data_IF_231331822499
#
_entry.id   IF_231331822499
#
_cell.length_a   1.000
_cell.length_b   1.000
_cell.length_c   1.000
_cell.angle_alpha   90.00
_cell.angle_beta   90.00
_cell.angle_gamma   90.00
#
_symmetry.space_group_name_H-M   'P 1'
#
loop_
_entity.id
_entity.type
_entity.pdbx_description
1 polymer ?
#
# COMPACT_ATOMS: atom_id res chain seq x y z
N UNK A 1 13.03 13.41 -23.46
CA UNK A 1 13.79 13.44 -21.84
C UNK A 1 14.14 14.41 -20.98
N UNK A 2 15.48 14.16 -20.89
CA UNK A 2 16.17 15.97 -20.28
C UNK A 2 15.38 16.65 -20.11
N UNK A 3 14.51 17.34 -20.81
CA UNK A 3 13.72 18.69 -20.56
C UNK A 3 12.77 18.61 -19.95
N UNK A 4 12.01 17.23 -20.11
CA UNK A 4 10.78 16.87 -18.81
C UNK A 4 11.16 16.42 -17.63
N UNK A 5 12.15 15.82 -17.57
CA UNK A 5 13.01 15.25 -15.88
C UNK A 5 13.35 17.02 -15.65
N UNK A 6 13.86 17.60 -15.86
CA UNK A 6 14.10 18.96 -15.28
C UNK A 6 13.16 19.90 -15.47
N UNK A 7 11.37 19.68 -15.84
CA UNK A 7 10.19 20.00 -15.84
C UNK A 7 9.92 19.78 -14.79
N UNK A 8 10.16 18.00 -14.27
CA UNK A 8 9.92 17.20 -13.20
C UNK A 8 10.33 17.49 -11.60
N UNK A 9 11.64 17.90 -11.90
CA UNK A 9 12.53 18.62 -10.77
C UNK A 9 12.79 19.71 -10.48
N UNK A 10 11.74 20.79 -11.28
CA UNK A 10 12.34 22.28 -11.45
C UNK A 10 12.05 22.80 -10.12
N UNK A 11 11.49 22.15 -9.10
CA UNK A 11 11.12 22.79 -7.89
C UNK A 11 9.76 23.43 -7.82
N UNK A 12 8.78 23.23 -9.10
CA UNK A 12 7.81 24.36 -9.16
C UNK A 12 6.71 23.14 -9.30
N UNK A 13 5.83 22.80 -8.26
CA UNK A 13 4.89 21.97 -8.05
C UNK A 13 4.05 21.64 -9.52
N UNK A 14 3.64 22.91 -9.78
CA UNK A 14 3.17 22.72 -11.22
C UNK A 14 3.54 22.31 -12.35
N UNK A 15 4.67 22.71 -12.60
CA UNK A 15 5.75 22.63 -13.62
C UNK A 15 5.71 20.77 -13.89
N UNK A 16 6.32 20.32 -12.75
CA UNK A 16 6.78 18.93 -11.76
C UNK A 16 5.10 17.88 -12.83
N UNK A 17 3.95 18.50 -11.81
CA UNK A 17 2.70 17.85 -12.22
C UNK A 17 2.48 17.51 -13.60
N UNK A 18 2.63 18.79 -14.43
CA UNK A 18 2.19 19.28 -15.84
C UNK A 18 3.09 18.54 -16.98
N UNK A 19 4.13 18.03 -16.26
CA UNK A 19 5.53 17.10 -17.03
C UNK A 19 5.09 15.85 -16.96
N UNK A 20 4.20 15.61 -16.21
CA UNK A 20 3.68 13.82 -15.67
C UNK A 20 2.99 13.06 -17.03
N UNK A 21 2.09 13.69 -17.97
CA UNK A 21 1.22 13.30 -19.11
C UNK A 21 2.35 12.96 -20.15
N UNK A 22 3.27 14.02 -20.73
CA UNK A 22 3.99 13.99 -21.50
C UNK A 22 5.35 12.92 -21.28
N UNK A 23 5.68 12.55 -19.77
CA UNK A 23 7.01 11.57 -19.64
C UNK A 23 5.92 10.30 -20.00
N UNK A 24 4.25 9.71 -19.77
CA UNK A 24 3.68 8.94 -19.48
C UNK A 24 3.77 8.27 -21.08
N UNK A 25 3.61 9.49 -22.02
CA UNK A 25 2.85 9.10 -23.79
C UNK A 25 4.62 8.80 -24.42
N UNK A 26 5.57 8.73 -23.49
CA UNK A 26 6.88 8.14 -23.90
C UNK A 26 7.01 6.63 -23.54
N UNK A 27 5.82 5.95 -23.02
CA UNK A 27 5.69 4.56 -22.32
C UNK A 27 6.93 3.92 -21.78
N UNK A 28 7.53 3.05 -22.41
CA UNK A 28 8.80 1.89 -21.54
C UNK A 28 9.92 2.50 -21.39
N UNK A 29 10.08 3.67 -22.71
CA UNK A 29 11.54 4.50 -22.94
C UNK A 29 11.55 5.37 -21.74
N UNK A 30 10.72 5.64 -20.41
CA UNK A 30 10.80 6.64 -19.53
C UNK A 30 11.31 6.00 -18.10
N UNK A 31 10.72 4.69 -18.33
CA UNK A 31 10.80 3.81 -17.08
C UNK A 31 12.57 3.79 -16.67
N UNK A 32 13.42 3.64 -17.19
CA UNK A 32 14.45 3.37 -16.94
C UNK A 32 15.26 5.27 -15.99
N UNK A 33 14.62 6.15 -16.91
CA UNK A 33 15.42 7.34 -16.72
C UNK A 33 14.49 7.61 -15.01
N UNK A 34 13.08 7.46 -15.22
CA UNK A 34 12.37 7.33 -13.61
C UNK A 34 13.21 6.54 -12.58
N UNK A 35 13.55 5.01 -13.15
CA UNK A 35 13.93 4.44 -12.10
C UNK A 35 15.68 4.97 -11.38
N UNK A 36 16.46 5.76 -12.41
CA UNK A 36 17.70 6.63 -12.07
C UNK A 36 17.12 7.37 -11.12
N UNK A 37 15.81 8.50 -11.34
CA UNK A 37 15.57 9.45 -11.00
C UNK A 37 15.04 9.29 -8.84
N UNK A 38 14.35 8.26 -8.90
CA UNK A 38 14.04 7.46 -7.56
C UNK A 38 15.31 7.23 -6.92
N UNK A 39 16.51 7.40 -7.25
CA UNK A 39 17.92 7.29 -6.89
C UNK A 39 18.73 8.28 -6.43
N UNK A 40 17.79 9.73 -6.59
CA UNK A 40 18.34 10.96 -6.63
C UNK A 40 18.59 10.95 -4.58
N UNK A 41 19.51 11.88 -4.64
CA UNK A 41 20.06 12.21 -3.10
C UNK A 41 19.14 12.99 -2.75
N UNK A 42 17.78 14.15 -3.07
CA UNK A 42 17.24 14.55 -2.46
C UNK A 42 15.31 14.01 -2.83
N UNK A 43 14.98 13.91 -1.63
CA UNK A 43 13.78 13.17 -1.65
C UNK A 43 12.78 13.65 -2.12
N UNK A 44 12.68 14.59 -2.64
CA UNK A 44 11.28 15.67 -4.04
C UNK A 44 11.87 15.23 -5.05
N UNK A 45 12.96 15.29 -5.75
CA UNK A 45 13.46 14.39 -6.90
C UNK A 45 12.87 12.81 -7.22
N UNK A 46 13.24 12.11 -5.84
CA UNK A 46 12.54 10.63 -5.79
C UNK A 46 11.45 10.44 -5.64
N UNK A 47 10.41 11.53 -5.00
CA UNK A 47 9.28 11.68 -4.61
C UNK A 47 8.48 11.73 -6.22
N UNK A 48 9.27 12.37 -7.09
CA UNK A 48 8.54 13.18 -8.02
C UNK A 48 8.67 12.15 -9.26
N UNK A 49 9.81 11.20 -8.97
CA UNK A 49 9.89 10.11 -9.60
C UNK A 49 9.27 8.51 -9.33
N UNK A 50 8.47 8.44 -8.17
CA UNK A 50 7.43 7.57 -7.78
C UNK A 50 6.48 8.39 -8.35
N UNK A 51 5.94 9.33 -8.31
CA UNK A 51 4.43 9.87 -8.45
C UNK A 51 4.34 10.14 -10.08
N UNK A 52 5.89 10.14 -11.43
CA UNK A 52 6.16 9.61 -12.89
C UNK A 52 5.52 8.03 -12.76
N UNK A 53 6.18 7.45 -12.40
CA UNK A 53 6.02 5.99 -12.07
C UNK A 53 4.72 5.30 -11.82
N UNK A 54 4.26 5.77 -10.92
CA UNK A 54 2.59 5.09 -10.66
C UNK A 54 1.83 6.10 -11.49
N UNK A 55 2.00 6.86 -12.16
CA UNK A 55 0.66 7.17 -13.50
C UNK A 55 1.07 6.49 -15.21
N UNK A 56 2.20 5.62 -15.06
CA UNK A 56 2.63 5.01 -16.04
C UNK A 56 2.09 3.52 -16.33
N UNK A 57 1.63 3.43 -17.29
CA UNK A 57 0.64 1.84 -17.20
C UNK A 57 1.99 1.15 -17.32
N UNK A 58 3.25 1.37 -17.91
CA UNK A 58 4.19 0.52 -18.00
C UNK A 58 5.38 0.46 -16.87
N UNK A 59 4.76 0.55 -15.68
CA UNK A 59 5.64 0.37 -14.28
C UNK A 59 4.92 -0.68 -13.98
N UNK A 60 6.02 -1.98 -13.56
CA UNK A 60 5.76 -2.69 -12.51
C UNK A 60 5.99 -3.01 -11.52
N UNK A 61 5.33 -3.72 -10.82
CA UNK A 61 5.08 -3.80 -9.28
C UNK A 61 6.83 -3.92 -8.07
N UNK A 62 7.47 -4.75 -9.12
CA UNK A 62 8.74 -5.16 -8.64
C UNK A 62 9.91 -3.66 -8.64
N UNK A 63 9.63 -2.51 -9.61
CA UNK A 63 10.30 -1.30 -9.75
C UNK A 63 9.49 -0.58 -8.61
N UNK A 64 8.55 -0.86 -8.22
CA UNK A 64 8.32 0.07 -6.57
C UNK A 64 9.06 -0.23 -5.67
N UNK A 65 8.26 -1.73 -5.51
CA UNK A 65 8.96 -2.37 -4.18
C UNK A 65 10.03 -1.97 -3.18
N UNK A 66 11.13 -1.50 -3.80
CA UNK A 66 12.81 -1.13 -3.11
C UNK A 66 12.26 0.36 -2.26
N UNK A 67 11.71 1.50 -2.90
CA UNK A 67 10.94 2.45 -2.96
C UNK A 67 10.06 2.14 -1.61
N UNK A 68 9.25 1.56 -0.71
CA UNK A 68 8.91 1.30 0.62
C UNK A 68 9.53 1.62 1.68
N UNK A 69 11.35 1.43 1.23
CA UNK A 69 12.30 1.59 2.19
C UNK A 69 12.93 2.74 2.20
N UNK A 70 12.37 3.69 1.35
CA UNK A 70 13.00 4.89 1.25
C UNK A 70 13.07 5.77 2.43
N UNK A 71 14.36 6.34 3.07
CA UNK A 71 14.62 7.26 4.21
C UNK A 71 13.74 8.50 4.50
N UNK A 72 13.54 8.53 3.52
CA UNK A 72 11.72 10.05 3.49
C UNK A 72 10.40 8.91 3.76
N UNK A 73 9.80 9.48 4.53
CA UNK A 73 8.63 9.14 4.69
C UNK A 73 7.47 9.22 3.53
N UNK A 74 7.24 10.70 3.09
CA UNK A 74 7.00 11.01 1.93
C UNK A 74 7.36 10.39 0.52
N UNK A 75 8.24 9.56 0.35
CA UNK A 75 8.27 8.63 -0.63
C UNK A 75 8.27 7.25 -0.09
N UNK A 76 8.06 6.85 0.86
CA UNK A 76 7.49 5.27 1.19
C UNK A 76 6.07 5.85 0.89
N UNK A 77 5.45 6.61 1.53
CA UNK A 77 3.91 6.70 1.29
C UNK A 77 3.70 7.21 -0.07
N UNK A 78 4.36 7.48 -0.80
CA UNK A 78 3.90 8.02 -2.35
C UNK A 78 4.09 6.06 -3.19
N UNK A 79 5.19 4.89 -2.45
CA UNK A 79 5.67 4.16 -3.31
C UNK A 79 4.78 3.02 -2.56
N UNK A 80 3.71 3.18 -1.77
CA UNK A 80 2.78 2.61 -1.47
C UNK A 80 1.74 3.28 -2.13
N UNK A 81 0.82 4.16 -2.07
CA UNK A 81 0.07 4.31 -3.25
C UNK A 81 0.51 4.09 -4.41
N UNK A 82 1.78 4.13 -5.32
CA UNK A 82 1.59 3.48 -6.52
C UNK A 82 1.47 2.00 -6.48
N UNK A 83 2.05 1.31 -5.71
CA UNK A 83 1.48 -0.03 -5.83
C UNK A 83 -0.66 -0.62 -5.52
N UNK A 84 -0.80 1.11 -4.99
CA UNK A 84 -2.23 0.48 -5.69
C UNK A 84 -3.00 0.84 -6.57
N UNK A 85 -1.95 0.90 -7.96
CA UNK A 85 -2.22 1.06 -8.61
C UNK A 85 -2.02 0.43 -9.82
N UNK A 86 -0.46 -0.45 -9.07
CA UNK A 86 -0.26 -1.84 -9.65
C UNK A 86 0.09 -2.57 -8.70
N UNK A 87 -0.80 -3.17 -8.41
CA UNK A 87 -1.06 -4.31 -7.70
C UNK A 87 -0.99 -5.74 -7.98
N UNK A 88 0.26 -6.35 -7.63
CA UNK A 88 0.73 -7.49 -7.65
C UNK A 88 1.28 -8.08 -6.72
N UNK A 89 1.39 -9.40 -6.76
CA UNK A 89 1.61 -10.22 -5.48
C UNK A 89 3.14 -10.26 -5.02
N UNK A 90 3.81 -9.96 -6.23
CA UNK A 90 5.32 -10.34 -5.92
C UNK A 90 5.67 -8.68 -4.45
N UNK A 91 4.45 -7.77 -3.94
CA UNK A 91 5.11 -6.82 -3.31
C UNK A 91 3.85 -7.18 -2.03
N UNK A 92 3.71 -8.16 -1.83
CA UNK A 92 2.44 -8.51 -0.46
C UNK A 92 3.86 -8.78 0.43
N UNK A 93 4.77 -9.09 0.21
CA UNK A 93 5.62 -9.61 1.61
C UNK A 93 6.32 -7.78 2.18
N UNK A 94 7.12 -7.02 0.96
CA UNK A 94 7.32 -5.42 1.37
C UNK A 94 6.50 -5.16 2.42
N UNK A 95 4.95 -4.98 1.44
CA UNK A 95 3.67 -4.08 1.82
C UNK A 95 3.34 -4.89 3.19
N UNK A 96 3.39 -6.32 3.53
CA UNK A 96 3.46 -6.44 4.79
C UNK A 96 4.23 -6.15 5.86
N UNK A 97 5.54 -5.74 5.82
CA UNK A 97 6.27 -5.22 5.90
C UNK A 97 6.37 -3.32 6.55
N UNK A 98 5.85 -2.95 5.26
CA UNK A 98 5.28 -1.37 6.01
C UNK A 98 4.14 -1.35 6.65
N UNK A 99 3.35 -2.37 6.76
CA UNK A 99 2.11 -2.00 8.19
C UNK A 99 2.71 -2.09 9.16
N UNK A 100 4.26 -1.71 9.56
CA UNK A 100 4.62 -1.38 11.04
C UNK A 100 5.40 -0.24 10.62
N UNK A 101 5.46 0.56 9.39
CA UNK A 101 5.99 1.86 9.58
C UNK A 101 5.68 2.92 10.23
N UNK A 102 6.51 3.61 10.92
CA UNK A 102 6.48 4.73 11.87
C UNK A 102 5.36 5.63 11.39
N UNK A 103 5.43 5.89 10.16
CA UNK A 103 4.47 7.07 9.33
C UNK A 103 3.32 6.30 9.21
N UNK A 104 1.88 7.13 9.97
CA UNK A 104 0.65 6.14 9.77
C UNK A 104 0.23 6.04 8.35
N UNK A 105 0.57 7.09 7.74
CA UNK A 105 0.15 7.27 6.26
C UNK A 105 0.63 6.28 5.25
N UNK A 106 1.98 6.02 5.37
CA UNK A 106 2.99 4.78 4.79
C UNK A 106 2.21 3.58 5.38
N UNK A 107 2.05 3.01 6.49
CA UNK A 107 1.04 1.60 6.83
C UNK A 107 -0.41 1.86 6.98
N UNK A 108 -0.96 2.76 6.59
CA UNK A 108 -2.43 2.71 6.46
C UNK A 108 -2.10 2.34 4.64
N UNK A 109 -1.54 2.86 3.78
CA UNK A 109 -1.54 2.65 1.93
C UNK A 109 -1.13 1.40 2.06
N UNK A 110 -0.33 1.11 2.89
CA UNK A 110 0.70 -0.59 2.53
C UNK A 110 -1.02 -1.35 2.88
N UNK A 111 -1.48 -0.94 3.93
CA UNK A 111 -2.87 -2.39 4.09
C UNK A 111 -3.85 -1.71 3.29
N UNK A 112 -3.70 -0.70 2.29
CA UNK A 112 -5.11 -0.58 1.22
C UNK A 112 -4.18 -1.08 -0.15
N UNK A 113 -3.08 -1.30 -0.23
CA UNK A 113 -2.65 -2.00 -1.93
C UNK A 113 -2.86 -3.36 -1.39
N UNK A 114 -2.47 -3.88 0.13
CA UNK A 114 -2.61 -5.44 -0.10
C UNK A 114 -3.83 -5.75 0.14
N UNK A 115 -4.96 -5.08 0.18
CA UNK A 115 -6.86 -5.41 0.12
C UNK A 115 -6.74 -5.08 -1.64
N UNK A 116 -5.82 -4.25 -2.30
CA UNK A 116 -6.35 -4.38 -3.60
C UNK A 116 -5.36 -5.71 -4.97
N UNK A 117 -4.84 -6.26 -4.07
CA UNK A 117 -3.68 -7.52 -4.03
C UNK A 117 -4.81 -8.41 -3.95
N UNK A 118 -5.70 -8.78 -2.83
CA UNK A 118 -6.27 -9.16 -2.71
C UNK A 118 -6.22 -10.69 -1.92
N UNK A 119 -6.63 -11.61 -2.31
CA UNK A 119 -6.31 -13.35 -1.65
C UNK A 119 -5.29 -13.30 -1.59
N UNK A 120 -4.27 -12.90 -2.37
CA UNK A 120 -2.76 -13.20 -2.00
C UNK A 120 -2.45 -12.52 -0.75
N UNK A 121 -2.77 -11.73 -0.39
CA UNK A 121 -2.27 -11.00 0.84
C UNK A 121 -2.86 -11.67 2.31
N UNK A 122 -3.96 -12.61 2.10
CA UNK A 122 -4.36 -12.65 2.88
C UNK A 122 -3.62 -14.08 4.25
N UNK A 123 -2.48 -14.73 3.35
CA UNK A 123 -1.45 -15.65 4.19
C UNK A 123 -0.87 -14.66 5.24
N UNK A 124 0.30 -13.65 4.83
CA UNK A 124 0.88 -12.67 5.40
C UNK A 124 -0.05 -11.77 6.51
N UNK A 125 -1.45 -11.71 6.63
CA UNK A 125 -2.02 -10.35 7.09
C UNK A 125 -2.09 -11.49 8.24
N UNK A 126 -2.90 -12.48 8.14
CA UNK A 126 -2.91 -13.73 9.21
C UNK A 126 -1.68 -13.90 10.00
N UNK A 127 -0.41 -14.47 9.62
CA UNK A 127 0.57 -14.41 10.32
C UNK A 127 0.84 -12.83 11.43
N UNK A 128 0.72 -11.01 10.85
CA UNK A 128 0.46 -10.74 11.50
C UNK A 128 -0.64 -10.20 12.74
N UNK A 129 -1.47 -11.09 12.53
CA UNK A 129 -2.50 -11.20 13.27
C UNK A 129 -1.85 -11.70 14.34
N UNK A 130 -0.94 -12.78 14.31
CA UNK A 130 -0.56 -13.30 15.28
C UNK A 130 0.36 -12.87 16.50
N UNK A 131 0.75 -11.62 16.29
CA UNK A 131 1.45 -10.97 17.66
C UNK A 131 2.06 -9.48 17.19
N UNK A 132 1.67 -8.92 16.25
CA UNK A 132 2.06 -7.65 15.96
C UNK A 132 1.50 -6.51 17.12
N UNK A 133 2.30 -5.39 17.33
CA UNK A 133 1.34 -4.50 17.96
C UNK A 133 -0.25 -4.02 17.76
N UNK A 134 -1.23 -3.93 18.65
CA UNK A 134 -2.56 -3.50 18.53
C UNK A 134 -2.77 -2.57 17.17
N UNK A 135 -2.00 -1.42 17.05
CA UNK A 135 -2.53 -0.55 15.58
C UNK A 135 -2.31 -0.86 14.36
N UNK A 136 -1.07 -1.97 14.63
CA UNK A 136 -1.02 -2.77 13.20
C UNK A 136 -1.82 -3.99 13.20
N UNK A 137 -2.77 -4.84 13.54
CA UNK A 137 -3.51 -5.75 13.82
C UNK A 137 -4.57 -5.37 13.42
N UNK A 138 -5.02 -3.89 13.60
CA UNK A 138 -5.91 -3.20 13.34
C UNK A 138 -6.10 -3.22 11.73
N UNK A 139 -4.57 -2.53 11.08
CA UNK A 139 -4.80 -2.17 9.96
C UNK A 139 -4.68 -3.81 8.83
N UNK A 140 -4.32 -4.47 9.57
CA UNK A 140 -4.49 -6.12 9.07
C UNK A 140 -5.93 -6.73 9.22
N UNK A 141 -6.38 -6.43 9.76
CA UNK A 141 -7.66 -7.04 9.99
C UNK A 141 -8.88 -6.02 9.77
N UNK A 142 -8.78 -4.84 9.14
CA UNK A 142 -9.25 -3.96 8.25
C UNK A 142 -9.10 -4.53 6.86
N UNK A 143 -7.45 -4.78 6.54
CA UNK A 143 -7.43 -5.63 5.36
C UNK A 143 -8.22 -6.90 4.96
N UNK A 144 -7.75 -7.66 6.02
CA UNK A 144 -8.92 -8.95 5.60
C UNK A 144 -10.52 -8.68 5.80
N UNK A 145 -10.61 -8.09 6.51
CA UNK A 145 -12.39 -7.68 5.82
C UNK A 145 -12.69 -6.77 4.71
N UNK A 146 -11.94 -6.40 4.47
CA UNK A 146 -12.19 -5.87 2.94
C UNK A 146 -11.62 -6.88 2.01
N UNK A 147 -10.85 -7.79 2.32
CA UNK A 147 -10.72 -8.45 1.25
C UNK A 147 -11.78 -9.75 0.55
N UNK A 148 -12.35 -9.83 2.12
CA UNK A 148 -13.58 -10.82 2.09
C UNK A 148 -13.18 -12.22 1.90
N UNK A 149 -12.31 -13.05 2.14
CA UNK A 149 -12.00 -14.20 1.78
C UNK A 149 -11.75 -15.29 3.26
N UNK A 150 -12.64 -16.03 3.07
CA UNK A 150 -13.22 -16.97 4.22
C UNK A 150 -11.83 -17.81 4.73
N UNK A 151 -10.69 -17.51 4.44
CA UNK A 151 -9.62 -18.02 5.57
C UNK A 151 -9.40 -17.17 6.76
N UNK A 152 -10.16 -16.02 6.49
CA UNK A 152 -10.09 -14.65 7.41
C UNK A 152 -10.66 -15.14 8.99
N UNK A 153 -11.78 -16.16 8.18
CA UNK A 153 -13.51 -16.21 9.40
C UNK A 153 -12.39 -17.04 10.61
N UNK A 154 -11.54 -17.76 10.85
CA UNK A 154 -11.25 -18.45 12.17
C UNK A 154 -10.41 -16.96 13.11
N UNK A 155 -9.76 -16.41 12.55
CA UNK A 155 -9.21 -14.93 13.30
C UNK A 155 -10.15 -14.05 13.68
N UNK A 156 -11.01 -13.93 12.82
CA UNK A 156 -12.29 -12.45 13.30
C UNK A 156 -13.23 -13.26 14.41
N UNK A 157 -13.42 -14.91 14.32
CA UNK A 157 -14.35 -15.49 15.18
C UNK A 157 -13.19 -15.42 16.44
N UNK A 158 -12.00 -15.53 16.51
CA UNK A 158 -11.32 -15.89 17.70
C UNK A 158 -11.57 -14.00 18.48
N UNK A 159 -10.94 -13.06 17.61
CA UNK A 159 -10.99 -11.37 18.03
C UNK A 159 -12.21 -11.60 18.29
N UNK A 160 -13.61 -11.56 18.07
CA UNK A 160 -14.62 -11.39 18.71
C UNK A 160 -14.64 -11.65 20.59
N UNK A 161 -13.61 -12.21 20.71
CA UNK A 161 -13.56 -13.00 22.60
C UNK A 161 -12.37 -12.04 23.09
N UNK A 162 -11.81 -11.12 22.37
CA UNK A 162 -10.47 -10.58 22.55
C UNK A 162 -11.20 -9.04 23.58
N UNK A 163 -10.41 -8.29 23.86
CA UNK A 163 -11.02 -7.32 25.16
C UNK A 163 -11.11 -6.32 24.48
N UNK A 164 -10.03 -5.83 22.95
CA UNK A 164 -10.33 -4.60 22.25
C UNK A 164 -11.56 -4.64 21.41
N UNK A 165 -12.43 -3.76 21.82
CA UNK A 165 -13.57 -2.95 20.98
C UNK A 165 -13.56 -2.88 19.76
N UNK A 166 -12.29 -2.13 19.30
CA UNK A 166 -12.23 -2.05 17.92
C UNK A 166 -11.40 -3.24 17.07
N UNK A 167 -10.81 -3.99 17.82
CA UNK A 167 -10.75 -5.45 17.18
C UNK A 167 -11.81 -6.16 16.86
N UNK A 168 -12.46 -6.01 17.79
CA UNK A 168 -14.34 -6.39 17.95
C UNK A 168 -15.16 -6.05 16.76
N UNK A 169 -14.69 -4.63 16.48
CA UNK A 169 -15.85 -3.96 15.21
C UNK A 169 -15.44 -4.33 14.04
N UNK A 170 -14.28 -4.51 13.70
CA UNK A 170 -13.81 -5.02 12.65
C UNK A 170 -13.72 -6.07 12.28
N UNK A 171 -13.76 -7.29 13.18
CA UNK A 171 -13.93 -8.23 12.47
C UNK A 171 -15.32 -8.36 12.89
N UNK A 172 -16.39 -8.13 13.35
CA UNK A 172 -17.43 -7.88 13.46
C UNK A 172 -18.18 -7.51 12.02
N UNK A 173 -17.25 -6.38 11.51
CA UNK A 173 -17.73 -6.32 10.20
C UNK A 173 -17.04 -6.78 8.52
N UNK A 174 -16.15 -7.64 9.03
CA UNK A 174 -15.61 -8.86 8.56
C UNK A 174 -16.80 -9.89 8.19
N UNK A 175 -16.65 -10.38 9.21
CA UNK A 175 -17.88 -11.76 9.52
C UNK A 175 -18.76 -11.01 8.51
N UNK A 176 -19.66 -10.17 8.92
CA UNK A 176 -20.53 -9.58 8.09
C UNK A 176 -20.71 -9.28 6.60
N UNK A 177 -19.53 -9.02 6.19
CA UNK A 177 -19.46 -9.21 4.39
C UNK A 177 -18.80 -10.17 3.76
N UNK A 178 -18.68 -11.41 4.80
CA UNK A 178 -18.37 -13.13 4.09
C UNK A 178 -19.55 -13.38 4.36
N UNK A 179 -21.40 -12.99 4.58
CA UNK A 179 -22.70 -13.10 4.86
C UNK A 179 -23.00 -13.72 5.98
N UNK A 180 -21.72 -14.03 7.46
CA UNK A 180 -22.05 -14.65 8.54
C UNK A 180 -22.86 -13.28 9.26
N UNK A 181 -24.02 -13.14 9.04
CA UNK A 181 -24.66 -12.52 10.23
C UNK A 181 -24.93 -13.07 11.37
N UNK A 182 -23.57 -13.08 12.33
CA UNK A 182 -23.63 -13.43 13.55
C UNK A 182 -24.66 -12.53 14.82
N UNK A 183 -26.22 -12.75 14.48
CA UNK A 183 -26.69 -12.62 15.73
C UNK A 183 -26.49 -12.90 17.00
N UNK A 184 -25.50 -12.46 17.76
CA UNK A 184 -25.29 -12.88 19.04
C UNK A 184 -25.95 -12.08 19.67
N UNK A 185 -27.80 -12.89 20.18
CA UNK A 185 -28.24 -12.69 20.94
C UNK A 185 -27.42 -12.02 22.47
N UNK A 186 -27.15 -11.49 23.04
CA UNK A 186 -27.39 -10.72 24.64
C UNK A 186 -27.99 -11.88 25.16
N UNK A 187 -27.60 -12.46 26.10
CA UNK A 187 -28.64 -13.41 27.01
C UNK A 187 -29.18 -11.81 27.53
#
# INVERSE_FOLDING_TARGET
>A
MHALLAELTSGDDVRAENSIPAIVELGMTAIPALLELARAEDADSRWWAVRALAASPHTRSEELIPLLSDSAPEVRAAAALALCNHPHESAVDALSQSLFDADALTAGLAGTALVKIGSPSVPNLLEVMKGAPMGVQILALRALSDIRDHRAIPVMMKVLNEESAVLQYWAQEGLQKLGLDMIYGKP
#
